data_IF_633169284076
#
_entry.id   IF_633169284076
#
_cell.length_a   1.000
_cell.length_b   1.000
_cell.length_c   1.000
_cell.angle_alpha   90.00
_cell.angle_beta   90.00
_cell.angle_gamma   90.00
#
_symmetry.space_group_name_H-M   'P 1'
#
loop_
_entity.id
_entity.type
_entity.pdbx_description
1 polymer ?
#
# COMPACT_ATOMS: atom_id res chain seq x y z
N UNK A 1 -9.08 -10.99 27.00
CA UNK A 1 -7.86 -10.87 28.09
C UNK A 1 -7.38 -9.77 27.71
N UNK A 2 -6.71 -8.79 28.45
CA UNK A 2 -6.00 -7.71 28.05
C UNK A 2 -4.59 -7.41 27.54
N UNK A 3 -4.09 -7.64 26.22
CA UNK A 3 -3.07 -7.80 25.79
C UNK A 3 -2.29 -6.37 26.14
N UNK A 4 -0.93 -7.04 27.30
CA UNK A 4 -0.25 -5.66 28.20
C UNK A 4 0.59 -5.03 27.18
N UNK A 5 1.02 -5.18 26.11
CA UNK A 5 1.89 -4.60 25.28
C UNK A 5 1.16 -3.51 24.57
N UNK A 6 -0.30 -3.71 24.09
CA UNK A 6 -1.03 -2.69 23.79
C UNK A 6 -1.11 -1.01 24.50
N UNK A 7 -0.86 -1.32 25.81
CA UNK A 7 -0.79 -0.13 26.86
C UNK A 7 0.70 0.38 27.10
N UNK A 8 1.60 0.19 26.36
CA UNK A 8 3.24 0.73 25.92
C UNK A 8 2.75 1.18 25.01
N UNK A 9 4.08 2.75 24.68
CA UNK A 9 4.27 3.24 23.99
C UNK A 9 4.77 2.71 22.05
N UNK A 10 4.47 3.15 21.10
CA UNK A 10 4.61 2.46 20.12
C UNK A 10 4.28 3.15 18.83
N UNK A 11 5.47 2.94 17.86
CA UNK A 11 5.83 3.65 16.65
C UNK A 11 4.17 3.40 16.12
N UNK A 12 4.15 4.88 15.03
CA UNK A 12 3.22 5.16 14.33
C UNK A 12 3.51 3.90 12.76
N UNK A 13 2.78 3.26 12.08
CA UNK A 13 3.12 2.31 11.27
C UNK A 13 2.47 2.90 9.69
N UNK A 14 0.94 3.19 10.25
CA UNK A 14 0.24 3.23 9.23
C UNK A 14 -0.38 4.85 9.67
N UNK A 15 -0.70 5.61 8.64
CA UNK A 15 -1.51 7.37 8.60
C UNK A 15 -2.82 7.31 7.42
N UNK A 16 -3.70 7.11 7.90
CA UNK A 16 -5.24 7.12 6.71
C UNK A 16 -5.90 8.36 6.92
N UNK A 17 -5.97 9.46 6.03
CA UNK A 17 -7.19 10.30 6.21
C UNK A 17 -8.40 10.01 5.65
N UNK A 18 -9.69 10.07 5.98
CA UNK A 18 -10.88 10.17 5.42
C UNK A 18 -11.35 11.61 5.90
N UNK A 19 -11.81 12.27 4.89
CA UNK A 19 -12.66 13.43 5.28
C UNK A 19 -11.63 14.75 6.39
N UNK A 20 -11.99 14.79 7.54
CA UNK A 20 -11.99 15.56 8.47
C UNK A 20 -11.50 14.61 9.56
N UNK A 21 -10.82 13.41 9.30
CA UNK A 21 -10.47 12.07 10.56
C UNK A 21 -9.16 12.00 9.89
N UNK A 22 -8.36 12.19 10.55
CA UNK A 22 -6.83 11.25 10.65
C UNK A 22 -6.76 9.78 11.58
N UNK A 23 -6.39 8.85 11.01
CA UNK A 23 -6.25 7.61 12.00
C UNK A 23 -5.00 7.52 12.10
N UNK A 24 -4.45 6.95 12.71
CA UNK A 24 -3.03 6.55 13.03
C UNK A 24 -2.82 5.62 13.50
N UNK A 25 -2.32 4.15 13.02
CA UNK A 25 -2.11 2.93 13.60
C UNK A 25 -0.59 2.63 14.06
N UNK A 26 -0.69 2.42 15.53
CA UNK A 26 0.56 2.05 15.75
C UNK A 26 1.11 0.25 15.55
N UNK A 27 2.32 0.48 15.72
CA UNK A 27 2.81 -0.73 15.66
C UNK A 27 2.02 -2.33 16.34
N UNK A 28 1.65 -1.61 17.67
CA UNK A 28 1.17 -2.17 18.88
C UNK A 28 -0.32 -3.27 18.28
N UNK A 29 -0.58 -2.52 16.88
CA UNK A 29 -2.09 -2.81 16.96
C UNK A 29 -3.38 -1.55 17.11
N UNK A 30 -2.87 -0.59 17.77
CA UNK A 30 -3.67 0.23 19.18
C UNK A 30 -4.08 0.96 17.39
N UNK A 31 -5.06 1.37 17.36
CA UNK A 31 -5.62 2.63 16.25
C UNK A 31 -6.32 3.41 16.75
N UNK A 32 -5.99 4.69 16.83
CA UNK A 32 -6.78 5.81 17.32
C UNK A 32 -7.58 7.17 15.84
N UNK A 33 -8.30 7.57 15.94
CA UNK A 33 -8.94 8.55 15.25
C UNK A 33 -9.03 10.01 15.77
N UNK A 34 -8.38 10.93 14.74
CA UNK A 34 -8.18 11.85 15.36
C UNK A 34 -9.20 13.36 14.38
N UNK A 35 -9.84 14.08 15.28
CA UNK A 35 -10.59 15.25 14.47
C UNK A 35 -9.39 16.54 14.10
N UNK A 36 -8.99 16.38 12.56
CA UNK A 36 -8.78 17.80 11.97
C UNK A 36 -9.21 19.18 11.99
N UNK A 37 -9.99 19.11 12.83
CA UNK A 37 -11.02 20.67 12.68
C UNK A 37 -10.38 20.77 14.65
N UNK A 38 -10.48 20.00 15.49
CA UNK A 38 -10.33 20.25 16.88
C UNK A 38 -8.83 19.81 17.29
N UNK A 39 -8.06 18.82 16.39
CA UNK A 39 -7.22 18.21 17.01
C UNK A 39 -7.13 17.48 17.84
N UNK A 40 -8.05 16.90 18.46
CA UNK A 40 -8.18 16.11 19.72
C UNK A 40 -9.08 14.83 19.10
N UNK A 41 -8.54 13.57 19.97
CA UNK A 41 -8.78 12.25 19.61
C UNK A 41 -10.25 11.94 19.50
N UNK A 42 -10.66 11.72 18.94
CA UNK A 42 -11.91 10.94 18.78
C UNK A 42 -12.57 9.85 19.14
N UNK A 43 -11.89 8.75 19.36
CA UNK A 43 -12.14 7.40 19.61
C UNK A 43 -10.83 6.49 19.71
N UNK A 44 -10.36 5.46 20.28
CA UNK A 44 -9.77 4.04 19.66
C UNK A 44 -10.66 3.32 19.03
N UNK A 45 -10.33 2.73 18.23
CA UNK A 45 -11.31 1.77 17.06
C UNK A 45 -11.07 0.59 17.17
N UNK A 46 -9.84 0.19 18.30
CA UNK A 46 -10.09 -1.65 18.77
C UNK A 46 -11.62 -1.34 19.17
N UNK A 47 -12.59 -2.56 19.10
CA UNK A 47 -13.56 -3.39 19.82
C UNK A 47 -12.85 -4.07 20.80
N UNK A 48 -11.91 -4.90 21.15
CA UNK A 48 -11.63 -5.76 21.93
C UNK A 48 -10.17 -5.52 22.18
N UNK A 49 -10.22 -5.62 23.53
CA UNK A 49 -9.37 -5.90 24.51
C UNK A 49 -8.19 -6.94 23.77
N UNK A 50 -8.47 -7.76 23.07
CA UNK A 50 -7.37 -8.99 22.51
C UNK A 50 -7.03 -9.07 20.88
N UNK A 51 -8.15 -7.56 20.71
CA UNK A 51 -7.86 -7.44 18.93
C UNK A 51 -6.23 -6.46 18.68
N UNK A 52 -5.73 -6.94 17.55
CA UNK A 52 -4.31 -6.18 17.19
C UNK A 52 -5.01 -5.73 15.25
N UNK A 53 -5.36 -4.87 15.28
CA UNK A 53 -5.08 -4.17 13.95
C UNK A 53 -4.00 -4.07 13.22
N UNK A 54 -3.63 -4.39 11.77
CA UNK A 54 -2.95 -4.54 10.79
C UNK A 54 -2.88 -4.05 10.20
N UNK A 55 -4.04 -3.59 9.58
CA UNK A 55 -4.03 -2.43 8.39
C UNK A 55 -5.25 -1.61 8.13
N UNK A 56 -5.53 -0.50 7.41
CA UNK A 56 -6.24 0.27 7.65
C UNK A 56 -7.08 0.59 5.89
N UNK A 57 -8.00 0.94 5.83
CA UNK A 57 -8.59 0.74 4.28
C UNK A 57 -9.76 1.90 4.13
N UNK A 58 -9.31 3.11 3.41
CA UNK A 58 -10.65 4.21 3.54
C UNK A 58 -10.94 3.80 2.15
N UNK A 59 -12.46 3.14 2.43
CA UNK A 59 -13.08 2.99 1.01
C UNK A 59 -14.48 4.25 1.06
N UNK A 60 -13.95 4.91 0.11
CA UNK A 60 -14.78 5.83 -0.66
C UNK A 60 -16.12 5.87 -1.25
N UNK A 61 -16.19 4.67 -1.62
CA UNK A 61 -17.08 4.03 -2.21
C UNK A 61 -18.39 4.03 -1.53
N UNK A 62 -18.25 3.92 -0.22
CA UNK A 62 -19.67 3.75 0.71
C UNK A 62 -19.05 4.27 1.95
N UNK A 63 -18.02 5.76 1.90
CA UNK A 63 -17.50 6.74 2.75
C UNK A 63 -17.17 5.54 4.66
N UNK A 64 -16.83 4.61 4.38
CA UNK A 64 -16.39 4.04 5.38
C UNK A 64 -14.74 3.55 5.42
N UNK A 65 -14.67 3.06 6.83
CA UNK A 65 -13.35 2.68 7.07
C UNK A 65 -13.25 1.18 7.50
N UNK A 66 -12.56 0.46 6.66
CA UNK A 66 -12.24 -0.70 7.51
C UNK A 66 -10.71 -1.22 7.69
N UNK A 67 -10.89 -2.15 8.71
CA UNK A 67 -10.17 -2.28 9.67
C UNK A 67 -9.86 -4.09 9.56
N UNK A 68 -8.44 -4.28 9.30
CA UNK A 68 -8.04 -5.87 9.21
C UNK A 68 -7.17 -5.91 10.63
N UNK A 69 -7.79 -6.83 10.88
CA UNK A 69 -7.60 -7.21 12.60
C UNK A 69 -7.40 -8.72 13.03
N UNK A 70 -6.21 -8.90 13.61
CA UNK A 70 -5.97 -10.56 13.97
C UNK A 70 -6.25 -10.46 15.53
N UNK A 71 -6.72 -11.97 16.21
CA UNK A 71 -7.39 -11.62 17.51
C UNK A 71 -6.24 -12.77 18.29
N UNK A 72 -5.77 -12.11 19.49
CA UNK A 72 -5.39 -13.21 20.09
C UNK A 72 -6.03 -14.64 20.73
N UNK A 73 -7.36 -14.30 20.84
CA UNK A 73 -7.87 -15.61 21.07
C UNK A 73 -8.12 -16.92 20.25
N UNK A 74 -7.88 -16.55 18.86
CA UNK A 74 -7.64 -17.19 17.54
C UNK A 74 -6.40 -17.55 17.28
N UNK A 75 -5.46 -17.07 17.99
CA UNK A 75 -3.79 -17.23 18.17
C UNK A 75 -3.39 -16.56 16.68
N UNK A 76 -4.23 -15.24 16.91
CA UNK A 76 -3.42 -14.77 15.43
C UNK A 76 -3.30 -15.32 14.26
N UNK A 77 -4.25 -16.32 13.92
CA UNK A 77 -3.87 -17.40 13.01
C UNK A 77 -5.13 -16.57 11.80
N UNK A 78 -6.50 -16.27 11.62
CA UNK A 78 -7.17 -15.55 10.81
C UNK A 78 -7.13 -14.07 10.65
N UNK A 79 -7.28 -13.73 9.45
CA UNK A 79 -7.40 -11.72 9.29
C UNK A 79 -9.09 -11.74 9.36
N UNK A 80 -9.60 -10.83 10.35
CA UNK A 80 -10.90 -10.17 10.42
C UNK A 80 -11.16 -8.90 9.73
N UNK A 81 -12.08 -8.72 8.91
CA UNK A 81 -11.99 -7.07 8.57
C UNK A 81 -13.47 -6.85 9.07
N UNK A 82 -13.40 -5.78 9.30
CA UNK A 82 -14.97 -4.61 9.97
C UNK A 82 -14.90 -3.60 9.10
N UNK A 83 -16.05 -3.23 8.64
CA UNK A 83 -16.30 -1.88 8.03
C UNK A 83 -16.78 -1.22 9.09
N UNK A 84 -16.61 -0.05 9.25
CA UNK A 84 -17.63 0.94 9.94
C UNK A 84 -17.38 2.35 9.50
N UNK A 85 -18.82 2.94 9.23
CA UNK A 85 -19.18 4.09 8.56
C UNK A 85 -18.52 4.95 9.25
N UNK A 86 -17.81 6.13 8.37
CA UNK A 86 -16.93 7.38 8.84
C UNK A 86 -17.95 8.18 9.96
N UNK A 87 -19.37 8.35 9.96
CA UNK A 87 -20.04 9.03 10.50
C UNK A 87 -20.39 8.22 12.23
N UNK A 88 -20.49 6.87 11.95
CA UNK A 88 -20.30 6.25 13.45
C UNK A 88 -18.79 6.20 14.14
N UNK A 89 -17.96 6.47 13.55
CA UNK A 89 -16.36 6.91 14.33
C UNK A 89 -16.55 8.61 15.04
N UNK A 90 -17.10 9.40 14.18
CA UNK A 90 -17.39 10.48 14.16
C UNK A 90 -17.92 11.04 15.40
N UNK A 91 -19.04 9.96 15.98
CA UNK A 91 -19.78 9.51 16.87
C UNK A 91 -18.93 8.29 18.51
N UNK A 92 -17.59 8.50 18.28
CA UNK A 92 -16.88 8.04 18.90
C UNK A 92 -17.63 6.39 19.38
N UNK A 93 -18.53 5.55 18.22
CA UNK A 93 -18.96 4.37 18.22
C UNK A 93 -18.19 3.26 16.90
N UNK A 94 -17.21 2.59 17.59
CA UNK A 94 -15.85 2.34 16.29
C UNK A 94 -16.74 0.80 16.49
N UNK A 95 -17.87 0.09 17.46
CA UNK A 95 -18.45 -0.86 17.45
C UNK A 95 -19.43 -0.82 16.53
N UNK A 96 -19.74 -0.03 16.34
CA UNK A 96 -21.39 -0.15 15.23
C UNK A 96 -21.07 -0.30 14.03
N UNK A 97 -19.65 -1.21 13.38
CA UNK A 97 -19.11 -1.67 12.51
C UNK A 97 -19.73 -2.95 12.58
N UNK A 98 -19.04 -3.70 11.24
CA UNK A 98 -19.94 -5.27 10.90
C UNK A 98 -18.92 -5.67 10.56
N UNK A 99 -18.84 -6.89 10.41
CA UNK A 99 -17.93 -7.94 9.96
C UNK A 99 -17.89 -8.03 8.42
N UNK A 100 -16.99 -8.30 7.78
CA UNK A 100 -16.84 -8.15 6.14
C UNK A 100 -16.53 -10.04 6.22
N UNK A 101 -16.92 -10.55 4.79
CA UNK A 101 -16.31 -12.26 4.55
C UNK A 101 -16.18 -12.79 5.99
N UNK A 102 -17.13 -12.93 6.51
CA UNK A 102 -16.80 -14.01 7.64
C UNK A 102 -17.24 -15.09 7.27
N UNK A 103 -17.88 -15.81 6.24
CA UNK A 103 -17.37 -16.90 5.62
C UNK A 103 -16.51 -17.19 5.12
N UNK A 104 -15.40 -16.25 4.62
CA UNK A 104 -14.39 -16.46 4.32
C UNK A 104 -12.92 -17.05 5.36
N UNK A 105 -12.19 -17.98 4.87
CA UNK A 105 -11.04 -18.63 5.66
C UNK A 105 -9.80 -17.63 5.21
N UNK A 106 -9.92 -16.61 5.69
CA UNK A 106 -8.66 -16.12 5.55
C UNK A 106 -7.35 -16.03 6.45
N UNK A 107 -6.68 -17.40 6.53
CA UNK A 107 -5.42 -17.80 7.32
C UNK A 107 -4.73 -17.81 6.73
N UNK A 108 -3.19 -17.42 7.24
CA UNK A 108 -2.10 -17.62 6.38
C UNK A 108 -2.03 -19.10 5.62
N UNK A 109 -1.92 -19.31 4.62
CA UNK A 109 -1.29 -18.26 3.51
C UNK A 109 -2.69 -17.35 2.37
N UNK A 110 -3.32 -17.48 3.18
CA UNK A 110 -4.62 -17.08 2.59
C UNK A 110 -4.68 -15.28 2.91
N UNK A 111 -5.40 -14.50 2.04
CA UNK A 111 -5.45 -12.97 2.14
C UNK A 111 -6.61 -12.34 1.91
N UNK A 112 -6.44 -11.12 1.87
CA UNK A 112 -7.98 -10.13 1.45
C UNK A 112 -6.81 -9.00 1.24
N UNK A 113 -7.28 -8.37 -0.55
CA UNK A 113 -7.00 -7.31 -1.06
C UNK A 113 -7.85 -6.03 -1.61
N UNK A 114 -7.73 -5.23 -1.18
CA UNK A 114 -8.74 -3.81 -1.35
C UNK A 114 -8.43 -3.55 -2.33
N UNK A 115 -9.21 -3.11 -3.79
CA UNK A 115 -8.75 -2.75 -4.96
C UNK A 115 -9.62 -1.57 -5.16
N UNK A 116 -8.94 0.20 -5.35
CA UNK A 116 -10.05 0.79 -4.49
C UNK A 116 -10.27 1.81 -6.58
N UNK A 117 -9.19 1.14 -7.13
CA UNK A 117 -9.37 1.22 -8.70
C UNK A 117 -10.06 0.48 -9.20
N UNK A 118 -10.38 -0.35 -8.91
CA UNK A 118 -11.07 -1.57 -9.87
C UNK A 118 -13.09 -1.72 -9.19
N UNK A 119 -12.91 -1.03 -7.93
CA UNK A 119 -13.94 -1.03 -6.99
C UNK A 119 -13.68 -2.28 -6.40
N UNK A 120 -12.98 -3.54 -6.43
CA UNK A 120 -13.24 -4.62 -6.20
C UNK A 120 -12.42 -5.61 -4.79
N UNK A 121 -12.59 -6.36 -4.88
CA UNK A 121 -11.84 -6.95 -3.05
C UNK A 121 -11.56 -8.35 -3.61
N UNK A 122 -10.73 -8.55 -3.62
CA UNK A 122 -9.97 -10.30 -3.85
C UNK A 122 -9.64 -11.15 -2.66
N UNK A 123 -10.19 -11.75 -2.56
CA UNK A 123 -9.96 -12.71 -0.95
C UNK A 123 -9.59 -14.02 -1.70
N UNK A 124 -8.14 -15.03 -1.03
CA UNK A 124 -8.26 -16.23 -1.15
C UNK A 124 -7.91 -17.06 0.25
N UNK A 125 -8.47 -17.94 -0.15
CA UNK A 125 -8.87 -19.16 0.86
C UNK A 125 -7.75 -20.26 0.50
N UNK A 126 -6.57 -20.38 1.33
CA UNK A 126 -5.46 -21.29 1.16
C UNK A 126 -6.21 -23.11 1.44
N UNK A 127 -7.15 -22.98 2.41
CA UNK A 127 -7.90 -24.20 2.51
C UNK A 127 -8.52 -24.96 1.45
N UNK A 128 -9.04 -23.45 0.75
CA UNK A 128 -10.42 -24.63 -0.24
C UNK A 128 -9.42 -24.52 -1.74
N UNK A 129 -8.34 -23.25 -1.65
CA UNK A 129 -7.57 -23.36 -2.98
C UNK A 129 -8.35 -22.53 -4.04
N UNK A 130 -9.24 -21.36 -3.55
CA UNK A 130 -10.59 -20.80 -4.06
C UNK A 130 -10.28 -19.13 -4.20
N UNK A 131 -10.11 -18.12 -5.21
CA UNK A 131 -10.31 -16.99 -4.98
C UNK A 131 -11.45 -16.57 -5.71
N UNK A 132 -11.97 -15.44 -4.15
CA UNK A 132 -13.07 -14.84 -4.48
C UNK A 132 -13.21 -13.19 -5.17
N UNK A 133 -14.18 -13.25 -5.38
CA UNK A 133 -14.10 -11.11 -6.15
C UNK A 133 -15.35 -10.79 -5.49
N UNK A 134 -15.03 -9.68 -4.89
CA UNK A 134 -16.45 -9.01 -4.51
C UNK A 134 -16.40 -7.71 -4.72
N UNK A 135 -17.76 -6.71 -4.98
CA UNK A 135 -17.95 -5.59 -5.11
C UNK A 135 -17.43 -4.50 -4.14
N UNK A 136 -16.68 -3.79 -4.00
CA UNK A 136 -16.38 -2.74 -3.03
C UNK A 136 -17.17 -2.24 -2.48
N UNK A 137 -17.93 -1.86 -3.19
CA UNK A 137 -19.44 -1.39 -2.61
C UNK A 137 -19.88 -1.15 -1.51
N UNK A 138 -20.76 -2.82 -1.75
CA UNK A 138 -21.40 -4.03 -1.67
C UNK A 138 -21.76 -4.71 -0.76
N UNK A 139 -19.85 -5.44 -1.09
CA UNK A 139 -19.24 -6.53 -0.48
C UNK A 139 -19.92 -7.61 -0.96
N UNK A 140 -20.69 -7.71 -2.07
CA UNK A 140 -21.48 -9.17 -2.50
C UNK A 140 -20.54 -9.91 -3.51
N UNK A 141 -20.25 -10.87 -3.19
CA UNK A 141 -19.96 -11.72 -4.40
C UNK A 141 -19.89 -11.89 -5.32
N UNK A 142 -18.48 -11.54 -6.62
CA UNK A 142 -19.43 -11.52 -7.86
C UNK A 142 -19.03 -12.73 -8.75
N UNK A 143 -17.84 -13.23 -8.26
CA UNK A 143 -17.48 -14.61 -9.00
C UNK A 143 -15.78 -15.12 -7.94
N UNK A 144 -16.03 -16.45 -8.63
CA UNK A 144 -15.25 -17.35 -7.99
C UNK A 144 -13.85 -17.88 -9.16
N UNK A 145 -12.70 -18.06 -8.76
CA UNK A 145 -11.76 -18.60 -9.36
C UNK A 145 -11.23 -20.06 -8.95
N UNK A 146 -11.48 -20.77 -8.89
CA UNK A 146 -11.06 -22.63 -8.33
C UNK A 146 -10.61 -23.35 -9.57
N UNK A 147 -8.74 -22.75 -9.79
CA UNK A 147 -8.30 -23.17 -10.33
C UNK A 147 -6.94 -23.82 -9.59
N UNK A 148 -6.39 -24.60 -9.38
CA UNK A 148 -5.48 -25.44 -8.44
C UNK A 148 -3.70 -24.60 -9.15
N UNK A 149 -4.09 -24.69 -10.09
CA UNK A 149 -2.32 -24.68 -10.89
C UNK A 149 -1.79 -23.24 -10.57
N UNK A 150 -3.22 -22.24 -10.38
CA UNK A 150 -2.52 -20.48 -10.52
C UNK A 150 -1.72 -20.63 -9.28
N UNK A 151 -0.48 -20.07 -9.51
CA UNK A 151 -0.11 -19.71 -8.24
C UNK A 151 0.78 -18.89 -7.95
N UNK A 152 0.00 -17.55 -8.44
CA UNK A 152 -0.74 -15.85 -8.19
C UNK A 152 -1.65 -15.80 -9.62
N UNK A 153 -2.41 -14.33 -8.13
CA UNK A 153 -2.64 -13.54 -9.16
C UNK A 153 -2.46 -12.04 -9.14
N UNK A 154 -2.25 -11.05 -9.70
CA UNK A 154 -2.15 -9.56 -9.81
C UNK A 154 -3.23 -9.20 -10.66
N UNK A 155 -3.49 -8.13 -10.19
CA UNK A 155 -4.77 -7.05 -10.38
C UNK A 155 -3.70 -5.88 -10.71
N UNK A 156 -4.53 -5.71 -12.11
CA UNK A 156 -4.43 -4.31 -12.75
C UNK A 156 -5.50 -3.60 -12.95
N UNK A 157 -5.75 -2.16 -13.50
CA UNK A 157 -6.93 -1.54 -13.83
C UNK A 157 -7.71 -2.50 -15.16
N UNK A 158 -9.14 -2.60 -15.10
CA UNK A 158 -9.67 -3.73 -15.92
C UNK A 158 -9.51 -4.93 -15.80
N UNK A 159 -8.68 -5.30 -15.13
CA UNK A 159 -7.56 -6.74 -15.64
C UNK A 159 -7.06 -7.59 -14.46
N UNK A 160 -7.01 -9.05 -14.90
CA UNK A 160 -6.55 -9.31 -13.82
C UNK A 160 -5.33 -11.08 -14.24
N UNK A 161 -4.25 -10.57 -13.83
CA UNK A 161 -3.08 -11.72 -14.60
C UNK A 161 -3.16 -12.89 -13.43
N UNK A 162 -3.47 -14.46 -14.29
CA UNK A 162 -3.55 -15.03 -13.54
C UNK A 162 -2.23 -16.03 -14.12
N UNK A 163 -1.36 -15.92 -12.86
CA UNK A 163 -0.01 -16.82 -13.34
C UNK A 163 0.00 -18.07 -12.89
N UNK A 164 0.09 -19.23 -13.75
CA UNK A 164 0.52 -20.57 -13.48
C UNK A 164 1.70 -21.48 -12.82
N UNK A 165 1.40 -22.22 -12.55
CA UNK A 165 3.15 -22.86 -11.88
C UNK A 165 3.94 -22.87 -13.37
N UNK A 166 5.18 -22.82 -13.14
CA UNK A 166 5.97 -22.85 -14.27
C UNK A 166 6.20 -24.52 -14.67
N UNK A 167 5.66 -24.43 -16.04
CA UNK A 167 5.82 -25.87 -16.78
C UNK A 167 7.64 -25.81 -17.54
N UNK A 168 8.07 -26.84 -18.12
CA UNK A 168 9.43 -26.83 -18.28
C UNK A 168 10.07 -25.70 -19.34
N UNK A 169 10.44 -24.99 -19.25
CA UNK A 169 10.68 -23.65 -19.91
C UNK A 169 10.01 -22.82 -20.66
N UNK A 170 9.00 -22.45 -19.65
CA UNK A 170 7.33 -21.34 -19.76
C UNK A 170 6.83 -21.72 -18.66
N UNK A 171 6.02 -20.34 -18.77
CA UNK A 171 5.32 -19.85 -17.31
C UNK A 171 3.72 -19.96 -18.43
N UNK A 172 2.37 -20.54 -17.83
CA UNK A 172 1.37 -20.28 -19.23
C UNK A 172 0.48 -19.04 -18.04
N UNK A 173 0.04 -18.26 -18.87
CA UNK A 173 -0.71 -16.95 -17.82
C UNK A 173 -2.12 -16.54 -18.69
N UNK A 174 -2.74 -16.69 -18.15
CA UNK A 174 -3.96 -15.85 -18.46
C UNK A 174 -4.72 -14.01 -18.10
N UNK A 175 -5.00 -13.58 -18.75
CA UNK A 175 -5.67 -11.98 -18.52
C UNK A 175 -7.20 -12.62 -18.41
N UNK A 176 -7.50 -12.31 -17.06
CA UNK A 176 -9.19 -12.27 -17.12
C UNK A 176 -9.84 -10.40 -16.87
N UNK A 177 -10.73 -10.53 -17.69
CA UNK A 177 -11.19 -9.47 -17.15
C UNK A 177 -11.94 -9.10 -15.37
N UNK A 178 -11.89 -8.19 -14.74
CA UNK A 178 -11.89 -7.94 -13.26
C UNK A 178 -13.54 -8.07 -13.26
N UNK A 179 -14.27 -7.45 -14.23
CA UNK A 179 -15.62 -7.22 -14.09
C UNK A 179 -16.47 -8.51 -13.54
N UNK A 180 -15.97 -9.56 -14.25
CA UNK A 180 -16.60 -10.66 -14.32
C UNK A 180 -15.91 -12.46 -14.77
N UNK A 181 -14.84 -12.16 -14.58
CA UNK A 181 -13.89 -13.21 -14.83
C UNK A 181 -13.69 -13.66 -16.34
N UNK A 182 -14.30 -13.43 -16.90
CA UNK A 182 -14.08 -13.90 -18.57
C UNK A 182 -12.50 -13.78 -18.76
N UNK A 183 -12.50 -14.77 -19.73
CA UNK A 183 -10.67 -15.19 -20.15
C UNK A 183 -10.55 -14.37 -21.19
N UNK A 184 -9.65 -12.96 -21.24
CA UNK A 184 -9.33 -11.92 -22.04
C UNK A 184 -8.12 -12.58 -23.11
N UNK A 185 -7.37 -13.39 -22.36
CA UNK A 185 -6.09 -13.83 -23.06
C UNK A 185 -5.27 -15.18 -22.87
N UNK A 186 -5.19 -15.92 -22.88
CA UNK A 186 -4.33 -17.16 -22.58
C UNK A 186 -3.04 -17.49 -23.70
N UNK A 187 -1.97 -17.71 -22.79
CA UNK A 187 -0.39 -17.44 -23.93
C UNK A 187 0.20 -18.04 -22.87
N UNK A 188 1.45 -18.67 -23.21
CA UNK A 188 2.53 -19.23 -22.69
C UNK A 188 3.79 -18.06 -22.52
N UNK A 189 4.45 -17.65 -22.05
CA UNK A 189 5.38 -16.93 -21.64
C UNK A 189 6.98 -17.96 -21.66
N UNK A 190 7.75 -18.01 -22.67
CA UNK A 190 9.27 -18.89 -22.43
C UNK A 190 10.41 -18.64 -21.62
N UNK A 191 10.57 -18.98 -20.84
CA UNK A 191 11.30 -18.62 -19.41
C UNK A 191 12.66 -19.86 -19.69
N UNK A 192 13.70 -19.35 -19.15
CA UNK A 192 15.01 -20.00 -19.25
C UNK A 192 14.54 -21.37 -18.14
N UNK A 193 14.91 -22.73 -18.61
CA UNK A 193 14.98 -23.42 -17.70
C UNK A 193 14.80 -23.85 -16.71
N UNK A 194 16.23 -23.22 -16.17
CA UNK A 194 17.29 -23.30 -14.97
C UNK A 194 17.27 -22.36 -14.20
N UNK A 195 16.45 -21.59 -14.39
CA UNK A 195 16.43 -19.76 -13.68
C UNK A 195 15.54 -19.46 -12.96
N UNK A 196 15.32 -18.92 -11.78
CA UNK A 196 14.82 -18.49 -10.77
C UNK A 196 13.89 -17.63 -11.51
N UNK A 197 12.11 -17.52 -11.71
CA UNK A 197 11.69 -16.05 -12.21
C UNK A 197 11.69 -15.12 -10.51
N UNK A 198 12.36 -13.93 -10.36
CA UNK A 198 12.46 -13.23 -9.90
C UNK A 198 11.11 -12.28 -9.90
N UNK A 199 10.48 -11.77 -10.70
CA UNK A 199 9.05 -11.47 -10.69
C UNK A 199 8.69 -11.62 -11.87
N UNK A 200 7.04 -11.92 -12.24
CA UNK A 200 6.32 -11.37 -13.60
C UNK A 200 5.17 -10.19 -12.80
N UNK A 201 5.31 -9.29 -13.43
CA UNK A 201 4.59 -7.67 -13.26
C UNK A 201 3.72 -7.56 -14.69
N UNK A 202 2.26 -7.66 -14.60
CA UNK A 202 1.43 -6.83 -15.71
C UNK A 202 1.19 -5.18 -15.35
N UNK A 203 1.30 -4.79 -16.71
CA UNK A 203 0.79 -3.14 -16.87
C UNK A 203 -0.06 -2.68 -18.67
N UNK A 204 -1.07 -2.46 -17.80
CA UNK A 204 -2.01 -2.92 -18.69
C UNK A 204 -2.11 -3.83 -19.98
N UNK A 205 -1.24 -3.62 -21.29
CA UNK A 205 -0.76 -4.77 -21.62
C UNK A 205 0.62 -4.80 -22.20
N UNK A 206 1.24 -4.29 -21.16
CA UNK A 206 2.84 -5.05 -21.13
C UNK A 206 3.47 -5.92 -19.77
N UNK A 207 3.37 -6.59 -20.05
CA UNK A 207 4.07 -7.90 -19.35
C UNK A 207 5.52 -7.73 -18.95
N UNK A 208 6.42 -7.55 -17.87
CA UNK A 208 7.49 -7.40 -17.17
C UNK A 208 7.94 -9.16 -17.08
N UNK A 209 8.94 -9.00 -17.50
CA UNK A 209 9.29 -10.50 -17.18
C UNK A 209 11.03 -10.53 -16.58
N UNK A 210 11.31 -10.68 -15.54
CA UNK A 210 12.83 -11.30 -15.07
C UNK A 210 13.11 -12.15 -14.16
N UNK A 211 14.02 -12.76 -14.80
CA UNK A 211 14.54 -13.97 -14.42
C UNK A 211 15.90 -13.47 -14.01
N UNK A 212 16.97 -14.66 -12.82
CA UNK A 212 17.93 -14.23 -11.90
C UNK A 212 18.98 -14.36 -13.30
N UNK A 213 19.73 -13.42 -12.75
CA UNK A 213 20.96 -12.67 -14.39
C UNK A 213 20.28 -13.02 -15.50
N UNK A 214 19.78 -12.60 -15.85
CA UNK A 214 18.75 -12.15 -17.09
C UNK A 214 18.38 -10.85 -17.28
N UNK A 215 18.17 -10.45 -18.89
CA UNK A 215 17.59 -9.59 -19.18
C UNK A 215 15.81 -8.97 -18.66
N UNK A 216 15.77 -7.92 -18.53
CA UNK A 216 14.80 -7.47 -18.19
C UNK A 216 13.58 -7.66 -19.66
N UNK A 217 12.43 -8.81 -19.82
CA UNK A 217 11.79 -8.87 -20.81
C UNK A 217 10.66 -7.83 -20.72
N UNK A 218 10.01 -7.09 -21.57
CA UNK A 218 8.97 -6.49 -21.74
C UNK A 218 8.50 -6.57 -22.79
N UNK A 219 6.99 -7.14 -22.73
CA UNK A 219 6.54 -7.75 -23.77
C UNK A 219 4.86 -7.08 -24.01
N UNK A 220 5.18 -6.54 -25.25
CA UNK A 220 3.53 -6.21 -25.30
C UNK A 220 2.72 -7.22 -25.71
N UNK A 221 2.01 -7.64 -24.92
CA UNK A 221 0.69 -9.29 -25.22
C UNK A 221 -0.05 -8.66 -26.22
N UNK A 222 -0.46 -7.65 -26.78
CA UNK A 222 -1.06 -7.47 -27.90
C UNK A 222 -0.73 -8.25 -29.49
N UNK A 223 0.89 -7.70 -29.50
CA UNK A 223 0.85 -7.70 -31.10
C UNK A 223 2.71 -8.36 -30.84
N UNK A 224 2.64 -8.92 -29.45
CA UNK A 224 4.30 -10.22 -29.34
C UNK A 224 5.61 -8.89 -29.45
N UNK A 225 5.40 -7.74 -29.11
CA UNK A 225 6.57 -6.76 -29.48
C UNK A 225 7.36 -7.20 -27.93
N UNK A 226 8.71 -7.62 -28.48
CA UNK A 226 9.67 -7.76 -26.97
C UNK A 226 10.47 -6.98 -26.99
N UNK A 227 10.82 -6.11 -26.13
CA UNK A 227 11.62 -5.09 -25.96
C UNK A 227 12.96 -5.90 -24.26
N UNK A 228 14.33 -5.88 -24.85
CA UNK A 228 14.61 -6.13 -23.44
C UNK A 228 15.92 -4.97 -23.14
N UNK A 229 16.28 -4.82 -21.62
CA UNK A 229 16.47 -4.60 -21.29
C UNK A 229 17.92 -5.26 -21.02
N UNK A 230 19.58 -4.92 -20.67
CA UNK A 230 20.42 -5.80 -20.26
C UNK A 230 20.49 -5.72 -18.51
N UNK A 231 20.69 -7.07 -18.22
CA UNK A 231 20.89 -7.28 -17.06
C UNK A 231 21.71 -6.06 -15.96
N UNK A 232 22.81 -5.42 -16.93
CA UNK A 232 23.38 -4.34 -16.12
C UNK A 232 22.89 -3.35 -16.01
N UNK A 233 22.11 -2.61 -16.88
CA UNK A 233 21.19 -1.71 -16.56
C UNK A 233 20.08 -1.82 -15.91
N UNK A 234 19.38 -2.79 -15.78
CA UNK A 234 18.43 -2.99 -15.36
C UNK A 234 18.41 -4.14 -14.23
N UNK A 235 18.46 -3.65 -13.22
CA UNK A 235 18.69 -4.70 -11.72
C UNK A 235 17.64 -5.17 -11.21
N UNK A 236 17.29 -6.43 -10.47
CA UNK A 236 15.86 -6.75 -9.98
C UNK A 236 15.72 -6.09 -8.53
N UNK A 237 14.79 -4.89 -8.32
CA UNK A 237 14.20 -3.67 -7.45
C UNK A 237 13.96 -4.91 -6.40
N UNK A 238 13.63 -3.82 -5.31
CA UNK A 238 12.80 -4.81 -4.16
C UNK A 238 11.46 -4.45 -4.50
N UNK A 239 11.17 -3.46 -5.05
CA UNK A 239 9.52 -3.28 -5.27
C UNK A 239 9.52 -2.21 -6.34
N UNK A 240 8.00 -2.13 -6.73
CA UNK A 240 7.18 -1.35 -8.02
C UNK A 240 6.41 -0.71 -7.42
N UNK A 241 6.40 0.50 -8.31
CA UNK A 241 5.08 1.14 -8.53
C UNK A 241 4.50 1.96 -9.95
N UNK A 242 3.60 1.12 -9.71
CA UNK A 242 3.68 1.24 -11.50
C UNK A 242 2.56 2.87 -11.64
N UNK A 243 2.81 3.59 -12.88
CA UNK A 243 2.02 5.35 -12.95
C UNK A 243 1.55 5.04 -14.34
N UNK A 244 0.27 4.20 -14.26
CA UNK A 244 -0.94 4.00 -15.10
C UNK A 244 -1.30 5.23 -15.54
N UNK A 245 -1.43 6.58 -15.72
CA UNK A 245 -1.71 7.65 -16.39
C UNK A 245 -0.12 8.30 -17.43
N UNK A 246 1.10 8.45 -16.77
CA UNK A 246 1.75 8.68 -17.14
C UNK A 246 2.54 7.47 -18.61
N UNK A 247 2.23 6.06 -18.09
CA UNK A 247 3.29 5.11 -18.73
C UNK A 247 4.47 4.54 -18.51
N UNK A 248 4.40 4.78 -17.00
CA UNK A 248 6.06 4.85 -16.37
C UNK A 248 5.94 3.67 -15.09
N UNK A 249 7.18 3.25 -14.61
CA UNK A 249 6.98 2.79 -13.34
C UNK A 249 8.06 3.15 -12.87
N UNK A 250 8.26 2.86 -11.74
CA UNK A 250 9.03 3.31 -10.09
C UNK A 250 9.58 2.14 -9.75
N UNK A 251 10.72 2.09 -9.97
CA UNK A 251 11.70 0.91 -9.34
C UNK A 251 12.34 1.01 -7.80
N UNK A 252 12.35 0.47 -7.10
CA UNK A 252 12.49 0.37 -5.45
C UNK A 252 14.33 0.02 -5.47
N UNK A 253 15.25 0.41 -4.90
CA UNK A 253 16.65 -0.29 -4.63
C UNK A 253 17.64 0.44 -3.92
N UNK A 254 18.44 -0.60 -2.97
CA UNK A 254 19.46 -0.12 -2.28
C UNK A 254 18.76 1.50 -1.76
N UNK A 255 17.51 1.93 -1.26
CA UNK A 255 16.88 3.05 -0.89
C UNK A 255 16.82 4.44 -2.28
N UNK A 256 17.41 4.19 -3.25
CA UNK A 256 17.17 4.80 -4.23
C UNK A 256 15.83 4.41 -5.16
N UNK A 257 15.61 5.44 -6.01
CA UNK A 257 13.96 5.12 -6.48
C UNK A 257 14.40 5.78 -8.16
N UNK A 258 13.99 5.40 -8.88
CA UNK A 258 14.13 5.25 -10.12
C UNK A 258 12.81 5.36 -11.27
N UNK A 259 13.01 5.88 -12.11
CA UNK A 259 11.93 6.16 -13.20
C UNK A 259 11.90 5.67 -14.72
N UNK A 260 11.29 4.24 -15.03
CA UNK A 260 11.50 3.43 -16.27
C UNK A 260 9.65 3.79 -17.18
N UNK A 261 10.64 3.64 -18.85
CA UNK A 261 9.46 3.24 -18.77
C UNK A 261 9.39 2.11 -19.97
N UNK A 262 8.30 2.03 -21.02
CA UNK A 262 7.94 0.63 -21.23
C UNK A 262 9.01 0.22 -22.86
N UNK A 263 9.57 1.08 -23.14
CA UNK A 263 10.97 0.69 -23.74
C UNK A 263 11.97 0.58 -23.76
N UNK A 264 11.98 0.48 -21.93
CA UNK A 264 13.02 0.11 -20.80
C UNK A 264 14.19 1.03 -20.98
N UNK A 265 13.79 2.09 -21.30
CA UNK A 265 14.73 3.64 -20.75
C UNK A 265 14.67 3.82 -19.57
N UNK A 266 15.46 4.23 -18.80
CA UNK A 266 16.04 5.05 -17.40
C UNK A 266 14.97 6.47 -17.98
N UNK A 267 13.98 7.25 -17.13
CA UNK A 267 13.79 8.41 -17.61
C UNK A 267 14.21 9.42 -16.68
N UNK A 268 14.82 8.95 -15.43
CA UNK A 268 15.15 9.90 -14.01
C UNK A 268 15.27 8.86 -13.02
N UNK A 269 16.30 9.58 -12.23
CA UNK A 269 16.66 8.71 -10.70
C UNK A 269 16.69 10.42 -10.02
N UNK A 270 16.34 10.08 -8.42
CA UNK A 270 16.66 10.77 -7.69
C UNK A 270 17.60 10.84 -7.03
N UNK A 271 18.42 12.33 -6.87
CA UNK A 271 19.51 12.11 -6.18
C UNK A 271 19.48 12.31 -4.67
N UNK A 272 18.88 13.08 -4.72
CA UNK A 272 18.92 13.91 -3.06
C UNK A 272 17.21 13.17 -2.40
N UNK A 273 16.65 11.77 -2.74
CA UNK A 273 15.32 10.88 -2.24
C UNK A 273 15.77 9.79 -1.74
N UNK A 274 17.14 9.73 -0.79
CA UNK A 274 17.42 8.32 0.00
C UNK A 274 16.44 7.99 0.82
N UNK A 275 15.60 6.91 0.30
CA UNK A 275 14.48 6.36 1.29
C UNK A 275 15.08 5.85 2.67
N UNK A 276 14.69 6.06 3.71
CA UNK A 276 14.81 5.99 5.34
C UNK A 276 14.90 4.03 5.23
N UNK A 277 14.37 3.75 4.31
CA UNK A 277 13.94 2.13 4.70
C UNK A 277 15.12 1.52 3.84
N UNK A 278 15.84 1.24 3.52
CA UNK A 278 16.11 0.24 2.17
C UNK A 278 15.09 -0.60 1.65
N UNK A 279 14.51 -1.16 2.14
CA UNK A 279 13.35 -2.44 1.63
C UNK A 279 11.79 -1.30 1.98
N UNK A 280 11.50 -1.37 0.53
CA UNK A 280 10.12 -0.22 0.55
C UNK A 280 9.43 -0.88 0.69
N UNK A 281 8.10 -0.49 2.24
CA UNK A 281 7.12 -0.80 2.92
C UNK A 281 6.20 0.34 2.02
N UNK A 282 5.41 0.22 1.35
CA UNK A 282 4.66 0.36 0.51
C UNK A 282 3.92 1.91 1.34
N UNK A 283 3.78 1.95 2.59
CA UNK A 283 3.07 2.79 3.94
C UNK A 283 4.07 3.77 3.87
N UNK A 284 5.36 3.79 3.24
CA UNK A 284 6.32 4.85 3.77
C UNK A 284 6.59 5.99 2.37
N UNK A 285 5.48 5.46 1.27
CA UNK A 285 5.46 6.75 0.08
C UNK A 285 4.02 6.64 -0.38
N UNK A 286 3.92 8.40 -0.86
CA UNK A 286 2.69 8.61 -1.49
C UNK A 286 3.13 8.92 -2.69
N UNK A 287 1.99 8.67 -3.77
CA UNK A 287 2.26 9.45 -4.97
C UNK A 287 0.65 10.16 -5.13
N UNK A 288 1.06 11.08 -5.92
CA UNK A 288 -0.43 12.31 -6.16
C UNK A 288 -1.02 11.51 -7.06
N UNK A 289 -2.28 11.88 -7.08
CA UNK A 289 -3.37 11.32 -7.74
C UNK A 289 -2.92 11.92 -9.71
N UNK A 290 -2.55 12.65 -9.54
CA UNK A 290 -1.92 13.38 -10.75
C UNK A 290 -0.80 12.90 -11.26
N UNK A 291 0.13 11.77 -10.60
CA UNK A 291 1.22 11.09 -10.08
C UNK A 291 2.73 11.85 -11.29
N UNK A 292 2.87 13.32 -10.30
CA UNK A 292 3.93 13.84 -10.65
C UNK A 292 4.49 14.00 -9.66
N UNK A 293 4.71 13.86 -8.50
CA UNK A 293 4.65 13.60 -6.75
C UNK A 293 4.78 12.56 -6.37
N UNK A 294 5.90 12.34 -5.90
CA UNK A 294 6.33 11.38 -4.65
C UNK A 294 7.10 12.06 -3.37
N UNK A 295 6.04 11.63 -2.12
CA UNK A 295 6.43 11.90 -1.17
C UNK A 295 6.71 11.27 -0.34
N UNK A 296 8.27 11.00 0.10
CA UNK A 296 8.42 9.71 1.08
C UNK A 296 9.48 9.92 2.26
N UNK A 297 9.36 8.88 3.35
CA UNK A 297 10.48 9.31 4.40
C UNK A 297 11.90 9.19 4.02
N UNK A 298 13.00 10.27 3.96
CA UNK A 298 14.15 9.83 3.29
C UNK A 298 15.17 10.13 4.68
N UNK A 299 16.21 9.40 4.59
CA UNK A 299 17.58 9.56 5.55
C UNK A 299 17.75 11.07 5.02
N UNK A 300 18.19 12.19 5.87
CA UNK A 300 18.71 12.81 5.88
C UNK A 300 20.24 12.86 5.95
N UNK A 301 20.82 13.74 4.85
CA UNK A 301 22.64 13.88 5.07
C UNK A 301 23.12 14.27 6.08
N UNK A 302 23.73 13.53 7.20
CA UNK A 302 23.99 14.37 8.76
C UNK A 302 25.54 14.05 8.27
N UNK A 303 26.27 14.92 8.75
CA UNK A 303 27.87 14.60 8.15
C UNK A 303 28.32 14.23 9.49
N UNK A 304 27.67 13.61 10.95
CA UNK A 304 27.89 13.47 11.87
C UNK A 304 27.58 11.85 12.37
N UNK A 305 28.23 10.90 12.24
CA UNK A 305 27.90 9.54 12.49
C UNK A 305 27.13 9.18 14.11
N UNK A 306 27.43 9.92 14.61
CA UNK A 306 27.24 9.86 16.22
C UNK A 306 25.60 10.67 16.51
N UNK A 307 25.32 11.23 15.67
CA UNK A 307 23.80 11.60 15.41
C UNK A 307 22.80 10.65 14.17
N UNK A 308 22.02 9.88 14.93
CA UNK A 308 21.06 9.29 13.97
C UNK A 308 20.06 10.96 13.99
N UNK A 309 20.72 11.30 12.62
CA UNK A 309 19.59 12.38 11.93
C UNK A 309 18.14 11.93 12.17
N UNK A 310 17.14 12.79 12.97
CA UNK A 310 15.76 12.50 12.57
C UNK A 310 15.51 12.56 10.49
N UNK A 311 14.97 11.83 10.38
CA UNK A 311 14.15 11.76 8.86
C UNK A 311 13.58 12.96 8.16
N UNK A 312 13.12 13.27 7.29
CA UNK A 312 12.91 14.31 6.31
C UNK A 312 11.61 13.41 5.59
N UNK A 313 10.52 14.58 5.83
CA UNK A 313 9.27 14.00 4.65
C UNK A 313 9.72 14.99 3.19
N UNK A 314 10.20 13.89 2.53
CA UNK A 314 11.05 14.43 1.08
C UNK A 314 9.44 14.49 0.02
N UNK A 315 9.39 15.70 -0.68
CA UNK A 315 8.54 16.07 -1.75
C UNK A 315 9.47 16.15 -3.31
N UNK A 316 9.24 15.43 -4.13
CA UNK A 316 10.39 15.35 -5.45
C UNK A 316 8.97 15.03 -6.67
N UNK A 317 9.60 16.20 -7.57
CA UNK A 317 9.07 15.45 -8.90
C UNK A 317 9.27 14.20 -9.70
N UNK A 318 8.25 13.22 -10.07
CA UNK A 318 8.82 12.56 -10.40
C UNK A 318 9.31 12.74 -11.47
N UNK A 319 8.79 13.14 -12.91
CA UNK A 319 9.52 13.30 -14.78
C UNK A 319 10.93 13.94 -14.01
N UNK A 320 11.42 15.40 -13.21
CA UNK A 320 12.22 15.81 -12.86
C UNK A 320 13.43 15.10 -12.28
N UNK A 321 12.73 13.93 -11.01
CA UNK A 321 13.94 13.44 -10.25
C UNK A 321 14.02 14.69 -8.96
N UNK A 322 13.98 16.07 -9.41
CA UNK A 322 13.97 17.20 -8.37
C UNK A 322 13.19 16.87 -7.13
N UNK A 323 13.67 17.34 -6.28
CA UNK A 323 13.28 17.88 -4.77
C UNK A 323 12.68 19.14 -4.71
N UNK A 324 11.64 19.21 -4.70
CA UNK A 324 10.95 20.17 -4.47
C UNK A 324 10.99 21.36 -2.55
N UNK A 325 10.58 20.36 -1.80
CA UNK A 325 10.48 20.25 -0.28
C UNK A 325 10.64 19.32 0.39
N UNK A 326 11.55 19.62 1.68
CA UNK A 326 11.35 18.87 2.76
C UNK A 326 11.65 19.08 3.53
N UNK A 327 10.12 18.07 4.93
CA UNK A 327 9.44 18.45 6.43
C UNK A 327 10.36 17.72 7.12
N UNK A 328 11.24 18.64 8.20
CA UNK A 328 12.29 18.02 8.93
C UNK A 328 10.90 18.16 10.16
N UNK A 329 11.26 17.13 11.69
CA UNK A 329 10.86 17.57 12.10
C UNK A 329 11.26 18.14 13.13
N UNK A 330 10.65 19.57 13.70
CA UNK A 330 11.29 20.55 14.57
C UNK A 330 11.72 19.79 15.56
N UNK A 331 12.92 20.00 16.59
CA UNK A 331 12.79 19.54 18.04
C UNK A 331 12.04 20.49 18.73
N UNK A 332 11.26 19.89 19.59
CA UNK A 332 10.39 20.75 20.48
C UNK A 332 10.83 21.71 20.52
N UNK A 333 9.97 23.08 20.35
CA UNK A 333 10.07 24.57 21.15
C UNK A 333 9.22 24.26 22.17
N UNK A 334 9.45 24.07 23.30
CA UNK A 334 8.78 24.33 24.27
C UNK A 334 7.64 25.34 24.33
N UNK A 335 6.29 25.11 24.66
CA UNK A 335 5.68 25.95 25.05
C UNK A 335 5.80 26.93 26.02
N UNK A 336 6.83 27.73 25.61
CA UNK A 336 6.94 29.05 26.63
C UNK A 336 6.11 30.25 25.91
N UNK A 337 4.76 30.56 27.03
CA UNK A 337 4.12 31.91 27.36
C UNK A 337 3.31 31.68 26.18
N UNK A 338 2.22 32.15 25.91
CA UNK A 338 1.30 32.70 25.39
C UNK A 338 0.63 33.41 26.50
N UNK A 339 1.71 34.88 26.53
CA UNK A 339 0.84 35.99 27.86
C UNK A 339 0.41 36.62 27.02
N UNK A 340 -0.93 36.72 26.49
CA UNK A 340 -1.95 37.37 26.35
C UNK A 340 -2.30 38.70 27.62
N UNK A 341 -1.19 39.12 27.83
CA UNK A 341 -1.19 40.67 28.26
C UNK A 341 -1.27 41.90 27.63
N UNK A 342 -2.32 42.05 26.60
CA UNK A 342 -2.91 43.60 25.73
C UNK A 342 -4.06 44.22 26.63
N UNK A 343 -3.07 44.97 27.73
CA UNK A 343 -4.14 46.02 28.35
C UNK A 343 -4.89 46.59 27.24
N UNK A 344 -6.37 47.09 28.19
CA UNK A 344 -7.15 47.67 28.02
C UNK A 344 -8.10 48.36 28.99
N UNK A 345 -7.48 49.79 29.27
CA UNK A 345 -7.73 50.53 30.44
C UNK A 345 -9.14 50.68 30.58
N UNK A 346 -9.43 50.70 31.79
CA UNK A 346 -10.76 51.56 31.99
C UNK A 346 -10.68 51.88 33.41
N UNK A 347 -10.37 53.66 33.37
CA UNK A 347 -10.19 54.49 34.13
C UNK A 347 -11.79 54.67 34.77
N UNK A 348 -11.96 54.56 35.75
CA UNK A 348 -13.44 55.34 36.28
C UNK A 348 -12.84 56.05 37.43
N UNK A 349 -13.69 57.01 38.09
CA UNK A 349 -12.90 58.42 38.42
C UNK A 349 -13.75 57.72 39.84
N UNK A 350 -13.39 57.86 41.31
CA UNK A 350 -14.42 58.29 42.45
C UNK A 350 -13.64 57.66 43.53
#
# INVERSE_FOLDING_TARGET
>A
MVLPFLKKRSKIIEIVAARDIVFALAQSGVCAAFSRETNQRICFLNVSPDEVIRSLFYNKNNDSLITVSVYASDSFSSLKCRTTRIEYIRRGQPDAGFGLFESESLKWPGFVEFDDVNGKVLTFSAQDSIYKVFDLKNYTMLYSISDKNVQEIKISPGIMLLIYNKASGHVPLKILSIEDGTVLKCFNHLLHRNKKVDFIEQFNEKLLVKQENENLQILDVRNSDLTEVSRTEFMTPSAFIFLYENQLFLTFRNRTVAVWNFRGELVTSFEDHLLWHPDCNTNNIYITSDQDLIISYCKTESDDPLTEGNGSINISNILTGKCLAKVKAKNGVPLDECSCSGNNVISNGG
#
